data_IF_524162885184
#
_entry.id   IF_524162885184
#
_cell.length_a   1.000
_cell.length_b   1.000
_cell.length_c   1.000
_cell.angle_alpha   90.00
_cell.angle_beta   90.00
_cell.angle_gamma   90.00
#
_symmetry.space_group_name_H-M   'P 1'
#
loop_
_entity.id
_entity.type
_entity.pdbx_description
1 polymer ?
#
# COMPACT_ATOMS: atom_id res chain seq x y z
N UNK A 1 -18.33 -24.09 1.86
CA UNK A 1 -17.45 -23.76 2.13
C UNK A 1 -16.95 -22.63 2.02
N UNK A 2 -17.51 -21.54 3.27
CA UNK A 2 -17.65 -20.14 3.25
C UNK A 2 -16.53 -19.30 2.72
N UNK A 3 -16.52 -18.76 1.58
CA UNK A 3 -15.92 -17.75 1.04
C UNK A 3 -15.95 -16.26 2.01
N UNK A 4 -14.79 -16.61 3.13
CA UNK A 4 -14.52 -15.83 4.01
C UNK A 4 -14.03 -14.45 3.33
N UNK A 5 -14.96 -13.28 2.83
CA UNK A 5 -14.55 -12.47 2.61
C UNK A 5 -13.37 -11.25 3.36
N UNK A 6 -12.72 -11.28 4.59
CA UNK A 6 -11.70 -11.32 5.05
C UNK A 6 -10.02 -11.80 4.32
N UNK A 7 -10.31 -12.49 3.44
CA UNK A 7 -9.00 -12.71 2.40
C UNK A 7 -8.77 -11.79 1.47
N UNK A 8 -9.08 -11.13 0.95
CA UNK A 8 -9.22 -10.30 -0.01
C UNK A 8 -8.13 -9.43 -0.03
N UNK A 9 -6.89 -9.81 0.39
CA UNK A 9 -5.59 -9.41 0.74
C UNK A 9 -4.16 -10.34 0.57
N UNK A 10 -4.53 -11.44 -0.33
CA UNK A 10 -3.76 -12.70 0.08
C UNK A 10 -2.86 -12.54 -0.91
N UNK A 11 -2.67 -11.92 -1.98
CA UNK A 11 -1.11 -11.68 -2.81
C UNK A 11 0.01 -10.83 -2.31
N UNK A 12 0.71 -11.54 -2.30
CA UNK A 12 1.97 -11.01 -1.35
C UNK A 12 2.93 -10.50 -2.56
N UNK A 13 3.78 -8.95 -2.26
CA UNK A 13 4.21 -8.56 -2.94
C UNK A 13 5.62 -8.31 -2.25
N UNK A 14 7.09 -8.25 -2.36
CA UNK A 14 8.28 -8.33 -1.77
C UNK A 14 9.00 -7.12 -2.25
N UNK A 15 9.21 -6.50 -1.43
CA UNK A 15 9.93 -5.14 -1.54
C UNK A 15 11.50 -4.96 -1.18
N UNK A 16 12.61 -4.70 -1.16
CA UNK A 16 13.75 -4.11 -0.35
C UNK A 16 13.61 -2.86 -0.25
N UNK A 17 13.87 -2.07 0.82
CA UNK A 17 14.02 -0.89 1.11
C UNK A 17 15.56 -0.84 1.56
N UNK A 18 16.19 0.47 1.85
CA UNK A 18 17.54 0.24 2.82
C UNK A 18 17.24 0.44 4.42
N UNK A 19 17.95 0.78 4.85
CA UNK A 19 17.41 0.95 6.51
C UNK A 19 16.99 2.21 7.20
N UNK A 20 17.53 2.97 6.17
CA UNK A 20 16.58 4.74 6.74
C UNK A 20 14.87 4.43 5.74
N UNK A 21 14.33 3.79 5.30
CA UNK A 21 13.53 4.03 4.48
C UNK A 21 12.66 3.11 5.53
N UNK A 22 13.39 1.71 5.81
CA UNK A 22 12.75 0.61 6.49
C UNK A 22 12.25 1.21 8.22
N UNK A 23 13.51 1.65 8.77
CA UNK A 23 13.20 2.77 10.29
C UNK A 23 12.23 3.82 10.14
N UNK A 24 12.41 4.66 9.03
CA UNK A 24 10.81 5.33 8.90
C UNK A 24 9.31 4.46 8.70
N UNK A 25 9.55 3.56 7.77
CA UNK A 25 8.15 2.80 7.72
C UNK A 25 8.06 2.17 8.97
N UNK A 26 8.50 1.36 10.04
CA UNK A 26 8.87 1.20 11.28
C UNK A 26 8.05 1.72 12.15
N UNK A 27 8.60 3.39 12.38
CA UNK A 27 8.29 4.39 13.05
C UNK A 27 6.94 4.94 12.79
N UNK A 28 6.52 4.77 11.47
CA UNK A 28 4.76 5.26 11.16
C UNK A 28 4.41 4.50 11.93
N UNK A 29 4.18 3.23 11.41
CA UNK A 29 3.53 1.86 11.80
C UNK A 29 3.31 1.77 13.37
N UNK A 30 4.08 1.99 14.10
CA UNK A 30 4.13 2.28 15.49
C UNK A 30 3.24 4.06 15.71
N UNK A 31 3.33 4.56 15.54
CA UNK A 31 2.85 6.15 15.67
C UNK A 31 1.11 5.55 15.26
N UNK A 32 0.68 5.06 13.99
CA UNK A 32 -0.35 4.70 13.64
C UNK A 32 -1.09 3.28 14.04
N UNK A 33 0.00 2.66 15.30
CA UNK A 33 -0.88 1.53 15.96
C UNK A 33 -1.10 0.69 15.10
N UNK A 34 -0.38 0.39 13.79
CA UNK A 34 -0.99 -0.39 12.62
C UNK A 34 0.59 -1.86 12.71
N UNK A 35 0.24 -2.78 12.34
CA UNK A 35 1.13 -3.39 11.49
C UNK A 35 2.28 -2.78 10.43
N UNK A 36 3.23 -3.02 10.18
CA UNK A 36 3.94 -2.64 9.43
C UNK A 36 3.94 -2.96 7.61
N UNK A 37 3.42 -4.02 7.77
CA UNK A 37 3.27 -4.93 6.47
C UNK A 37 1.55 -4.09 6.12
N UNK A 38 0.35 -3.92 7.13
CA UNK A 38 -0.48 -3.06 6.73
C UNK A 38 -0.66 -1.80 6.38
N UNK A 39 0.76 -0.91 7.43
CA UNK A 39 0.65 0.45 6.63
C UNK A 39 1.43 0.18 5.48
N UNK A 40 2.60 -0.36 4.96
CA UNK A 40 3.01 -0.51 3.81
C UNK A 40 1.70 -0.68 2.45
N UNK A 41 0.94 -1.59 2.81
CA UNK A 41 -0.27 -1.85 1.73
C UNK A 41 -0.67 -0.79 1.55
N UNK A 42 -1.68 0.20 2.74
CA UNK A 42 -2.03 1.11 2.38
C UNK A 42 -1.15 2.44 1.92
N UNK A 43 -0.08 2.60 2.01
CA UNK A 43 0.64 3.82 1.32
C UNK A 43 0.95 3.19 -0.14
N UNK A 44 1.10 2.14 -0.69
CA UNK A 44 1.81 1.49 -1.36
C UNK A 44 -0.25 1.71 -2.38
N UNK A 45 -1.25 0.54 -1.93
CA UNK A 45 -2.66 1.47 -2.78
C UNK A 45 -3.06 2.74 -3.19
N UNK A 46 -2.24 3.90 -2.24
CA UNK A 46 -3.42 4.86 -1.98
C UNK A 46 -2.03 5.79 -3.31
N UNK A 47 -1.17 4.97 -3.51
CA UNK A 47 -0.17 5.79 -4.14
C UNK A 47 -0.06 5.53 -5.83
N UNK A 48 -0.78 4.18 -6.42
CA UNK A 48 -1.65 3.29 -7.11
C UNK A 48 -2.46 3.66 -7.51
N UNK A 49 -4.06 4.52 -6.35
CA UNK A 49 -5.01 5.17 -6.92
C UNK A 49 -4.81 6.04 -7.25
N UNK A 50 -3.40 6.84 -6.83
CA UNK A 50 -3.85 8.54 -7.30
C UNK A 50 -3.23 8.56 -8.54
N UNK A 51 -2.03 7.59 -9.05
CA UNK A 51 -1.25 7.60 -10.28
C UNK A 51 -2.06 6.79 -11.14
N UNK A 52 -3.07 6.19 -10.83
CA UNK A 52 -4.42 5.49 -12.15
C UNK A 52 -5.21 6.99 -12.19
N UNK A 53 -5.51 7.58 -11.35
CA UNK A 53 -6.46 8.87 -11.26
C UNK A 53 -5.80 9.84 -11.93
N UNK A 54 -4.14 9.96 -12.32
CA UNK A 54 -3.54 11.04 -13.09
C UNK A 54 -3.40 10.59 -14.23
N UNK A 55 -3.19 8.79 -15.01
CA UNK A 55 -3.29 8.62 -16.10
C UNK A 55 -4.93 9.08 -17.01
N UNK A 56 -5.80 8.71 -15.68
CA UNK A 56 -7.52 8.71 -16.94
C UNK A 56 -7.58 9.87 -16.88
N UNK A 57 -7.16 10.73 -15.89
CA UNK A 57 -7.24 12.69 -15.87
C UNK A 57 -6.55 13.19 -17.21
N UNK A 58 -5.28 12.46 -17.17
CA UNK A 58 -5.07 12.59 -18.85
C UNK A 58 -5.31 11.95 -20.08
N UNK A 59 -6.46 11.34 -19.64
CA UNK A 59 -6.93 10.28 -21.18
C UNK A 59 -7.90 10.98 -21.32
N UNK A 60 -8.57 12.10 -20.78
CA UNK A 60 -9.80 12.93 -21.24
C UNK A 60 -9.51 14.20 -21.47
N UNK A 61 -8.34 15.11 -21.57
CA UNK A 61 -7.59 15.91 -21.94
C UNK A 61 -6.96 16.19 -23.33
N UNK A 62 -6.52 15.09 -23.95
CA UNK A 62 -6.58 14.44 -25.39
C UNK A 62 -6.97 14.41 -26.27
#
# INVERSE_FOLDING_TARGET
>A
MYEDPKHKKTNETKVRLDDEFDSFLTSMARIHRTQKAVLAREILEAAMLRMRDELTGQQHTA
#
